data_IF_750064747513
#
_entry.id   IF_750064747513
#
_cell.length_a   1.000
_cell.length_b   1.000
_cell.length_c   1.000
_cell.angle_alpha   90.00
_cell.angle_beta   90.00
_cell.angle_gamma   90.00
#
_symmetry.space_group_name_H-M   'P 1'
#
loop_
_entity.id
_entity.type
_entity.pdbx_description
1 polymer ?
#
# COMPACT_ATOMS: atom_id res chain seq x y z
N UNK A 1 5.00 -35.32 -9.36
CA UNK A 1 5.37 -33.84 -8.03
C UNK A 1 4.34 -33.14 -8.29
N UNK A 2 3.83 -33.27 -6.96
CA UNK A 2 2.89 -32.34 -7.61
C UNK A 2 3.04 -30.89 -7.13
N UNK A 3 2.61 -29.36 -7.73
CA UNK A 3 2.91 -28.33 -7.31
C UNK A 3 2.32 -27.79 -5.78
N UNK A 4 3.17 -27.63 -4.85
CA UNK A 4 3.20 -27.52 -3.23
C UNK A 4 1.80 -26.09 -3.39
N UNK A 5 0.44 -26.66 -2.64
CA UNK A 5 -0.29 -25.26 -3.05
C UNK A 5 0.36 -23.96 -3.05
N UNK A 6 0.27 -23.14 -3.27
CA UNK A 6 0.67 -21.44 -3.26
C UNK A 6 -0.07 -20.85 -1.82
N UNK A 7 -0.59 -21.74 -0.73
CA UNK A 7 -1.16 -20.99 0.02
C UNK A 7 -0.59 -20.36 1.47
N UNK A 8 0.20 -20.33 1.31
CA UNK A 8 1.37 -19.97 2.63
C UNK A 8 2.76 -19.19 2.11
N UNK A 9 2.64 -18.58 1.00
CA UNK A 9 3.29 -17.44 1.03
C UNK A 9 2.68 -16.31 1.59
N UNK A 10 3.11 -15.79 2.34
CA UNK A 10 2.76 -14.63 3.50
C UNK A 10 2.09 -13.30 2.66
N UNK A 11 0.59 -13.65 2.54
CA UNK A 11 0.26 -12.26 2.11
C UNK A 11 0.16 -11.15 2.69
N UNK A 12 0.97 -10.30 1.86
CA UNK A 12 1.55 -8.88 2.11
C UNK A 12 -0.02 -8.13 1.50
N UNK A 13 -0.42 -7.50 2.99
CA UNK A 13 -1.73 -6.47 2.67
C UNK A 13 -1.31 -5.42 2.76
N UNK A 14 -1.94 -4.48 1.65
CA UNK A 14 -1.19 -3.20 2.03
C UNK A 14 -2.45 -2.83 2.69
N UNK A 15 -2.00 -1.57 3.84
CA UNK A 15 -2.60 -0.88 4.60
C UNK A 15 -2.30 0.45 4.69
N UNK A 16 -1.45 1.08 3.53
CA UNK A 16 -1.54 2.78 3.65
C UNK A 16 -2.99 3.33 3.29
N UNK A 17 -3.91 2.94 3.01
CA UNK A 17 -4.97 3.94 2.60
C UNK A 17 -5.81 3.82 3.92
N UNK A 18 -5.60 2.81 4.89
CA UNK A 18 -6.37 2.90 6.55
C UNK A 18 -5.37 3.54 7.50
N UNK A 19 -4.16 3.59 6.98
CA UNK A 19 -3.34 4.58 7.62
C UNK A 19 -3.34 5.65 7.43
N UNK A 20 -3.33 5.96 6.20
CA UNK A 20 -3.73 7.64 5.67
C UNK A 20 -4.72 8.47 6.00
N UNK A 21 -5.62 7.49 5.82
CA UNK A 21 -7.40 8.20 6.27
C UNK A 21 -7.40 8.31 7.69
N UNK A 22 -6.65 7.37 8.79
CA UNK A 22 -6.68 7.55 10.10
C UNK A 22 -5.42 8.47 10.34
N UNK A 23 -4.83 9.19 9.58
CA UNK A 23 -4.25 10.29 9.93
C UNK A 23 -4.18 11.78 10.10
N UNK A 24 -5.84 11.50 8.47
CA UNK A 24 -6.05 12.46 8.63
C UNK A 24 -6.06 13.42 7.55
N UNK A 25 -4.74 12.89 6.62
CA UNK A 25 -3.87 13.41 5.51
C UNK A 25 -4.67 12.88 4.44
N UNK A 26 -4.72 13.81 3.03
CA UNK A 26 -4.61 13.72 1.70
C UNK A 26 -3.83 12.23 0.88
N UNK A 27 -4.16 12.06 -0.33
CA UNK A 27 -3.16 11.48 -1.05
C UNK A 27 -1.78 11.85 -1.17
N UNK A 28 -1.98 13.69 -1.91
CA UNK A 28 -1.77 14.74 -2.14
C UNK A 28 -0.32 14.82 -0.94
N UNK A 29 -0.88 15.12 0.42
CA UNK A 29 -0.20 15.53 1.18
C UNK A 29 0.92 14.73 2.16
N UNK A 30 0.38 12.92 1.55
CA UNK A 30 1.12 11.59 1.80
C UNK A 30 2.33 11.74 0.71
N UNK A 31 2.02 12.20 -0.27
CA UNK A 31 2.91 12.27 -1.68
C UNK A 31 4.20 13.34 -1.17
N UNK A 32 3.65 14.64 -1.24
CA UNK A 32 4.48 15.48 -0.59
C UNK A 32 5.39 15.09 0.78
N UNK A 33 4.92 14.16 1.65
CA UNK A 33 5.96 14.21 2.92
C UNK A 33 6.92 12.97 2.77
N UNK A 34 6.59 12.37 1.88
CA UNK A 34 7.28 11.06 1.57
C UNK A 34 7.86 11.66 0.32
N UNK A 35 8.25 12.54 -0.41
CA UNK A 35 8.65 13.21 -1.67
C UNK A 35 8.37 12.33 -3.15
N UNK A 36 7.05 11.62 -3.00
CA UNK A 36 7.10 10.83 -4.35
C UNK A 36 5.93 11.33 -5.23
N UNK A 37 5.63 11.28 -6.51
CA UNK A 37 4.67 11.88 -7.21
C UNK A 37 3.23 11.12 -6.48
N UNK A 38 2.21 11.92 -6.87
CA UNK A 38 1.23 11.12 -6.44
C UNK A 38 0.36 10.11 -7.14
N UNK A 39 0.40 9.48 -8.26
CA UNK A 39 0.08 8.35 -8.73
C UNK A 39 1.13 7.35 -8.13
N UNK A 40 1.96 7.46 -7.75
CA UNK A 40 2.62 6.83 -6.89
C UNK A 40 1.53 6.23 -5.45
N UNK A 41 1.66 6.70 -4.79
CA UNK A 41 0.61 6.92 -3.86
C UNK A 41 -0.22 5.89 -3.89
N UNK A 42 -1.28 6.21 -5.57
CA UNK A 42 -2.25 5.59 -5.71
C UNK A 42 -2.49 4.32 -6.14
N UNK A 43 -1.00 4.16 -6.26
CA UNK A 43 -0.30 2.86 -7.01
C UNK A 43 -0.13 1.56 -6.09
N UNK A 44 0.11 2.32 -5.02
CA UNK A 44 0.25 1.49 -3.64
C UNK A 44 -0.83 1.13 -2.98
N UNK A 45 -1.76 2.22 -2.61
CA UNK A 45 -3.03 2.13 -2.32
C UNK A 45 -3.59 1.45 -2.88
#
# INVERSE_FOLDING_TARGET
MGRKPKADEELVFNRLEAIRSKAGITRQQLADAVDVHYQTIGYIE
#
